data_IF_517995720639
#
_entry.id   IF_517995720639
#
_cell.length_a   1.000
_cell.length_b   1.000
_cell.length_c   1.000
_cell.angle_alpha   90.00
_cell.angle_beta   90.00
_cell.angle_gamma   90.00
#
_symmetry.space_group_name_H-M   'P 1'
#
loop_
_entity.id
_entity.type
_entity.pdbx_description
1 polymer ?
#
# COMPACT_ATOMS: atom_id res chain seq x y z
N UNK A 1 -12.09 1.51 9.46
CA UNK A 1 -11.95 0.94 8.36
C UNK A 1 -13.17 0.01 7.60
N UNK A 2 -13.51 -0.79 8.11
CA UNK A 2 -14.62 -1.67 7.68
C UNK A 2 -15.58 -0.74 7.45
N UNK A 3 -16.40 0.24 8.42
CA UNK A 3 -17.34 0.65 8.19
C UNK A 3 -17.26 2.25 7.19
N UNK A 4 -16.07 2.42 6.48
CA UNK A 4 -16.39 3.49 5.20
C UNK A 4 -16.32 2.36 3.90
N UNK A 5 -15.58 1.13 4.06
CA UNK A 5 -15.84 0.03 2.96
C UNK A 5 -17.19 0.14 2.61
N UNK A 6 -17.78 -0.25 3.79
CA UNK A 6 -19.91 -0.84 3.65
C UNK A 6 -19.93 1.20 3.01
N UNK A 7 -19.82 1.84 3.96
CA UNK A 7 -20.35 2.97 3.01
C UNK A 7 -19.90 3.18 1.57
N UNK A 8 -19.02 3.02 1.06
CA UNK A 8 -18.48 2.86 -0.15
C UNK A 8 -19.30 2.20 -1.30
N UNK A 9 -19.24 0.69 -0.40
CA UNK A 9 -20.43 -0.21 -1.73
C UNK A 9 -21.51 -0.06 -1.36
N UNK A 10 -22.07 0.74 -0.48
CA UNK A 10 -23.44 1.10 -0.54
C UNK A 10 -23.87 2.10 -1.44
N UNK A 11 -23.00 2.92 -1.50
CA UNK A 11 -23.09 4.31 -2.04
C UNK A 11 -22.64 4.01 -3.54
N UNK A 12 -22.40 2.96 -3.76
CA UNK A 12 -21.83 2.52 -5.25
C UNK A 12 -23.56 1.42 -6.08
N UNK A 13 -24.44 1.47 -5.34
CA UNK A 13 -25.45 0.54 -5.61
C UNK A 13 -25.04 -0.99 -5.21
N UNK A 14 -24.33 -1.30 -4.69
CA UNK A 14 -23.46 -2.31 -4.19
C UNK A 14 -24.47 -2.76 -2.63
N UNK A 15 -24.62 -3.83 -2.37
CA UNK A 15 -24.76 -4.17 -1.13
C UNK A 15 -23.70 -5.06 -0.56
N UNK A 16 -23.92 -3.98 0.85
CA UNK A 16 -22.53 -5.17 2.08
C UNK A 16 -23.33 -6.01 2.80
N UNK A 17 -23.21 -7.49 2.27
CA UNK A 17 -24.40 -8.61 3.12
C UNK A 17 -23.50 -9.12 4.73
N UNK A 18 -21.97 -8.76 4.36
CA UNK A 18 -21.72 -8.69 5.97
C UNK A 18 -19.93 -8.21 6.09
N UNK A 19 -20.07 -8.12 7.49
CA UNK A 19 -18.76 -7.24 8.01
C UNK A 19 -18.21 -8.46 8.90
N UNK A 20 -16.92 -9.18 8.77
CA UNK A 20 -16.47 -10.26 9.67
C UNK A 20 -15.67 -9.80 10.03
N UNK A 21 -15.27 -9.87 11.37
CA UNK A 21 -14.63 -9.17 12.63
C UNK A 21 -14.14 -10.21 13.27
N UNK A 22 -13.22 -11.33 13.78
CA UNK A 22 -13.02 -12.34 15.00
C UNK A 22 -13.46 -11.62 15.83
N UNK A 23 -12.71 -10.54 16.56
CA UNK A 23 -12.85 -9.81 17.73
C UNK A 23 -14.42 -8.83 17.99
N UNK A 24 -15.16 -9.35 16.82
CA UNK A 24 -16.84 -8.75 17.58
C UNK A 24 -17.29 -7.48 17.33
N UNK A 25 -16.07 -6.55 16.13
CA UNK A 25 -16.54 -5.44 15.69
C UNK A 25 -17.46 -5.20 14.45
N UNK A 26 -17.45 -6.60 13.65
CA UNK A 26 -17.88 -6.59 12.62
C UNK A 26 -19.55 -7.62 12.89
N UNK A 27 -20.50 -7.53 11.96
CA UNK A 27 -21.61 -8.87 11.88
C UNK A 27 -21.48 -9.86 12.36
N UNK A 28 -20.12 -10.64 11.79
CA UNK A 28 -20.09 -12.14 11.85
C UNK A 28 -18.61 -11.97 13.01
N UNK A 29 -18.63 -13.28 13.28
CA UNK A 29 -17.50 -13.94 14.29
C UNK A 29 -16.88 -14.77 13.48
N UNK A 30 -17.52 -15.35 12.93
CA UNK A 30 -17.24 -16.78 11.70
C UNK A 30 -18.06 -16.42 10.16
N UNK A 31 -16.60 -16.79 9.22
CA UNK A 31 -16.66 -16.59 7.88
C UNK A 31 -17.93 -17.29 7.69
N UNK A 32 -18.03 -18.60 7.90
CA UNK A 32 -19.27 -19.40 7.97
C UNK A 32 -20.55 -19.64 8.26
N UNK A 33 -20.53 -18.14 9.01
CA UNK A 33 -22.41 -17.54 9.19
C UNK A 33 -22.83 -16.54 8.35
N UNK A 34 -21.71 -16.29 7.20
CA UNK A 34 -22.27 -15.62 6.25
C UNK A 34 -23.25 -16.69 5.58
N UNK A 35 -24.24 -16.85 5.56
CA UNK A 35 -24.71 -17.62 4.82
C UNK A 35 -25.79 -16.70 3.42
N UNK A 36 -25.36 -15.39 3.02
CA UNK A 36 -26.10 -14.65 1.80
C UNK A 36 -24.96 -15.19 0.88
N UNK A 37 -25.67 -15.30 -0.37
CA UNK A 37 -24.57 -14.91 -1.82
C UNK A 37 -23.76 -13.93 -1.72
N UNK A 38 -22.38 -14.29 -1.86
CA UNK A 38 -21.03 -13.54 -2.03
C UNK A 38 -20.75 -13.33 -3.59
N UNK A 39 -20.96 -11.93 -4.27
CA UNK A 39 -20.34 -11.61 -5.58
C UNK A 39 -18.93 -11.68 -5.71
N UNK A 40 -18.20 -11.04 -4.07
CA UNK A 40 -16.75 -10.67 -4.33
C UNK A 40 -16.86 -10.66 -2.25
N UNK A 41 -15.32 -10.33 -2.26
CA UNK A 41 -14.63 -10.22 -0.97
C UNK A 41 -13.66 -9.07 -1.03
N UNK A 42 -13.72 -8.32 0.04
CA UNK A 42 -12.86 -7.25 0.10
C UNK A 42 -12.09 -7.18 1.70
N UNK A 43 -10.78 -7.39 1.97
CA UNK A 43 -9.82 -7.82 2.84
C UNK A 43 -9.25 -6.29 3.64
N UNK A 44 -9.65 -5.90 4.04
CA UNK A 44 -9.15 -4.72 5.22
C UNK A 44 -8.81 -5.48 6.60
N UNK A 45 -8.71 -6.29 6.52
CA UNK A 45 -8.16 -6.91 7.97
C UNK A 45 -6.61 -7.18 8.23
N UNK A 46 -6.40 -7.52 9.76
CA UNK A 46 -4.53 -7.97 9.57
C UNK A 46 -4.33 -9.11 9.03
N UNK A 47 -2.87 -9.28 8.59
CA UNK A 47 -2.20 -10.26 7.71
C UNK A 47 -2.23 -11.80 8.31
N UNK A 48 -3.05 -11.95 9.53
CA UNK A 48 -3.11 -13.03 10.28
C UNK A 48 -3.81 -13.67 9.98
N UNK A 49 -5.34 -13.26 9.40
CA UNK A 49 -6.68 -13.86 8.66
C UNK A 49 -6.21 -14.00 7.49
N UNK A 50 -5.37 -14.28 6.43
CA UNK A 50 -5.36 -13.91 5.09
C UNK A 50 -5.78 -15.37 5.00
N UNK A 51 -5.00 -16.82 5.57
CA UNK A 51 -5.21 -18.29 5.29
C UNK A 51 -6.63 -18.41 5.18
N UNK A 52 -7.03 -17.80 6.80
CA UNK A 52 -8.62 -18.12 6.46
C UNK A 52 -9.71 -17.64 5.68
N UNK A 53 -9.18 -16.05 5.47
CA UNK A 53 -9.99 -15.39 4.21
C UNK A 53 -9.59 -16.77 2.99
N UNK A 54 -8.23 -16.33 2.47
CA UNK A 54 -8.06 -17.44 1.52
C UNK A 54 -9.49 -18.44 1.31
N UNK A 55 -8.90 -19.40 2.34
CA UNK A 55 -9.41 -20.46 2.18
C UNK A 55 -10.99 -20.16 2.23
N UNK A 56 -11.64 -19.31 3.11
CA UNK A 56 -12.82 -19.17 2.14
C UNK A 56 -13.18 -18.89 1.11
N UNK A 57 -12.59 -17.86 0.23
CA UNK A 57 -12.97 -17.44 -0.76
C UNK A 57 -12.56 -18.51 -1.65
N UNK A 58 -12.08 -19.49 -1.98
CA UNK A 58 -11.43 -20.25 -2.83
C UNK A 58 -13.03 -21.42 -2.50
N UNK A 59 -13.50 -21.61 -0.72
CA UNK A 59 -14.40 -22.76 -1.25
C UNK A 59 -15.96 -22.31 -1.04
N UNK A 60 -15.77 -20.82 -1.64
CA UNK A 60 -17.57 -20.15 -2.03
C UNK A 60 -17.30 -19.65 -3.41
N UNK A 61 -16.12 -19.85 -4.20
CA UNK A 61 -15.41 -19.80 -5.57
C UNK A 61 -16.07 -17.90 -5.72
N UNK A 62 -15.52 -17.64 -4.55
CA UNK A 62 -16.01 -16.05 -4.60
C UNK A 62 -14.71 -15.24 -4.96
N UNK A 63 -14.32 -13.92 -5.75
CA UNK A 63 -13.35 -12.91 -6.17
C UNK A 63 -12.76 -12.33 -5.05
N UNK A 64 -11.68 -12.02 -4.77
CA UNK A 64 -11.14 -11.60 -3.62
C UNK A 64 -10.19 -10.17 -3.65
N UNK A 65 -10.44 -9.30 -2.96
CA UNK A 65 -9.69 -7.99 -3.47
C UNK A 65 -9.13 -7.84 -1.69
N UNK A 66 -7.73 -8.37 -1.64
CA UNK A 66 -6.32 -8.11 -1.07
C UNK A 66 -6.41 -6.43 -0.40
N UNK A 67 -6.51 -6.01 0.33
CA UNK A 67 -5.74 -4.37 0.22
C UNK A 67 -5.07 -4.53 2.11
N UNK A 68 -4.98 -5.58 2.77
CA UNK A 68 -4.62 -6.15 3.87
C UNK A 68 -2.81 -6.18 3.19
N UNK A 69 -2.03 -4.91 4.37
CA UNK A 69 -0.45 -5.03 4.19
C UNK A 69 0.49 -6.30 5.66
N UNK A 70 1.40 -6.36 4.83
CA UNK A 70 2.58 -6.76 6.26
C UNK A 70 2.29 -8.62 5.72
N UNK A 71 1.78 -8.62 4.79
CA UNK A 71 2.11 -10.14 4.22
C UNK A 71 3.67 -10.98 4.67
N UNK A 72 3.85 -12.20 5.11
CA UNK A 72 5.02 -12.65 5.00
C UNK A 72 5.39 -13.46 3.69
N UNK A 73 6.52 -13.16 2.96
CA UNK A 73 6.99 -13.73 2.11
C UNK A 73 5.81 -16.14 1.93
N UNK A 74 5.83 -16.38 3.22
CA UNK A 74 4.80 -17.44 2.55
C UNK A 74 3.69 -17.49 2.90
N UNK A 75 3.22 -16.06 3.16
CA UNK A 75 1.58 -15.81 2.85
C UNK A 75 1.54 -15.21 1.44
N UNK A 76 2.47 -14.31 1.20
CA UNK A 76 2.63 -14.04 -0.39
C UNK A 76 2.33 -15.18 -1.31
N UNK A 77 3.17 -16.40 -0.64
CA UNK A 77 2.98 -17.55 -2.42
C UNK A 77 1.41 -18.46 -1.82
N UNK A 78 0.98 -18.14 -0.60
CA UNK A 78 -0.53 -18.67 -0.71
C UNK A 78 -1.60 -17.76 -1.41
N UNK A 79 -1.27 -16.82 -1.29
CA UNK A 79 -1.88 -15.92 -2.02
C UNK A 79 -1.71 -16.11 -3.72
N UNK A 80 -0.51 -16.21 -3.85
CA UNK A 80 -0.34 -16.61 -5.52
C UNK A 80 -0.67 -18.06 -6.13
N UNK A 81 -0.61 -18.95 -5.12
CA UNK A 81 -1.55 -20.31 -5.54
C UNK A 81 -2.99 -19.98 -5.55
N UNK A 82 -3.74 -19.49 -4.54
CA UNK A 82 -4.67 -19.15 -4.12
C UNK A 82 -5.47 -18.35 -5.75
N UNK A 83 -4.83 -17.34 -6.15
CA UNK A 83 -5.14 -16.69 -7.31
C UNK A 83 -5.35 -17.63 -8.79
N UNK A 84 -4.38 -18.95 -9.04
CA UNK A 84 -4.70 -19.50 -9.53
C UNK A 84 -6.15 -20.71 -9.96
N UNK A 85 -7.09 -20.00 -8.73
CA UNK A 85 -8.19 -20.94 -8.47
C UNK A 85 -9.23 -20.06 -8.18
N UNK A 86 -8.87 -18.83 -8.12
CA UNK A 86 -10.07 -17.48 -8.11
C UNK A 86 -9.54 -16.32 -8.33
N UNK A 87 -9.84 -15.47 -8.96
CA UNK A 87 -10.07 -14.29 -9.13
C UNK A 87 -9.44 -13.22 -7.71
N UNK A 88 -7.72 -12.69 -8.24
CA UNK A 88 -7.64 -11.92 -6.77
C UNK A 88 -6.99 -10.80 -7.23
N UNK A 89 -7.31 -9.66 -6.21
CA UNK A 89 -6.77 -8.53 -6.92
C UNK A 89 -6.26 -7.84 -5.07
N UNK A 90 -4.90 -8.00 -5.64
CA UNK A 90 -3.61 -7.52 -4.39
C UNK A 90 -3.36 -6.24 -4.39
N UNK A 91 -3.77 -5.08 -3.59
CA UNK A 91 -3.37 -3.85 -4.03
C UNK A 91 -2.95 -3.47 -2.12
N UNK A 92 -1.52 -2.80 -2.29
CA UNK A 92 -0.85 -2.19 -0.68
C UNK A 92 -1.73 -0.53 -0.90
N UNK A 93 -2.28 -0.30 -2.40
CA UNK A 93 -2.57 0.47 -2.10
C UNK A 93 -3.62 0.98 -3.17
N UNK A 94 -4.85 1.39 -3.13
CA UNK A 94 -5.91 1.22 -4.00
C UNK A 94 -6.24 2.78 -4.58
N UNK A 95 -5.47 4.09 -4.18
CA UNK A 95 -5.88 5.03 -4.48
C UNK A 95 -5.49 5.16 -6.24
N UNK A 96 -6.24 5.72 -7.16
CA UNK A 96 -5.74 5.79 -8.45
C UNK A 96 -4.58 6.88 -8.33
N UNK A 97 -4.29 7.94 -7.41
CA UNK A 97 -3.25 8.81 -7.63
C UNK A 97 -2.25 8.39 -7.34
N UNK A 98 -1.93 7.30 -6.14
CA UNK A 98 -0.42 6.42 -5.79
C UNK A 98 -0.44 5.44 -6.70
N UNK A 99 -1.56 4.61 -7.39
CA UNK A 99 -0.63 4.18 -8.88
C UNK A 99 -0.19 4.62 -9.78
N UNK A 100 -1.00 6.07 -10.12
CA UNK A 100 -0.18 6.81 -11.27
C UNK A 100 0.96 7.35 -10.74
N UNK A 101 1.14 7.90 -9.66
CA UNK A 101 2.15 8.29 -9.00
C UNK A 101 3.38 7.05 -9.00
N UNK A 102 3.03 5.62 -8.88
CA UNK A 102 4.17 4.77 -9.14
C UNK A 102 4.68 4.73 -10.36
N UNK A 103 3.37 4.79 -11.48
CA UNK A 103 3.82 4.74 -13.23
C UNK A 103 4.85 5.70 -13.53
N UNK A 104 4.72 7.06 -13.10
CA UNK A 104 5.45 8.61 -13.06
C UNK A 104 6.71 8.07 -13.12
N UNK A 105 7.07 7.76 -11.60
CA UNK A 105 7.96 7.35 -11.35
C UNK A 105 9.06 6.33 -11.63
N UNK A 106 8.30 5.25 -11.95
CA UNK A 106 8.76 4.28 -12.81
C UNK A 106 9.49 4.80 -13.85
N UNK A 107 8.87 4.86 -14.75
CA UNK A 107 9.35 6.20 -15.98
C UNK A 107 10.08 7.31 -15.85
N UNK A 108 10.09 8.09 -14.85
CA UNK A 108 11.21 9.13 -14.54
C UNK A 108 12.47 8.32 -14.22
N UNK A 109 12.37 7.52 -13.22
CA UNK A 109 13.78 6.66 -12.94
C UNK A 109 14.37 6.23 -13.95
N UNK A 110 13.68 5.67 -14.85
CA UNK A 110 14.61 5.02 -16.45
C UNK A 110 15.03 6.14 -16.39
N UNK A 111 14.58 7.04 -16.95
CA UNK A 111 15.85 8.58 -17.74
C UNK A 111 16.36 9.20 -16.56
N UNK A 112 16.26 9.21 -15.66
CA UNK A 112 17.03 9.76 -15.23
C UNK A 112 17.89 9.02 -13.95
N UNK A 113 18.29 7.66 -13.95
CA UNK A 113 18.73 7.15 -13.48
C UNK A 113 19.88 7.24 -13.24
N UNK A 114 20.76 8.15 -13.74
CA UNK A 114 22.14 8.86 -12.87
C UNK A 114 22.05 9.84 -12.04
N UNK A 115 21.05 10.49 -11.86
CA UNK A 115 20.64 11.08 -10.67
C UNK A 115 20.28 10.92 -9.24
N UNK A 116 20.83 11.47 -8.70
CA UNK A 116 20.85 11.79 -6.81
C UNK A 116 19.21 11.29 -7.10
N UNK A 117 18.69 10.46 -6.13
CA UNK A 117 17.12 10.14 -5.33
C UNK A 117 16.64 10.22 -4.36
N UNK A 118 16.34 10.47 -3.86
CA UNK A 118 15.43 11.25 -2.19
C UNK A 118 14.24 11.03 -2.68
N UNK A 119 13.61 9.97 -1.30
CA UNK A 119 11.97 10.63 -1.14
C UNK A 119 12.03 10.82 0.46
N UNK A 120 11.04 11.59 0.47
CA UNK A 120 10.24 12.37 1.52
C UNK A 120 8.76 12.23 1.63
N UNK A 121 8.35 11.44 2.83
CA UNK A 121 6.95 11.11 3.40
C UNK A 121 6.80 11.91 4.52
N UNK A 122 5.43 12.05 4.28
CA UNK A 122 4.64 12.71 5.60
C UNK A 122 3.76 12.48 6.13
N UNK A 123 3.25 12.24 7.64
CA UNK A 123 2.09 11.50 7.80
C UNK A 123 2.09 12.54 9.27
N UNK A 124 0.13 11.86 9.84
CA UNK A 124 0.11 12.49 11.24
C UNK A 124 1.20 12.08 12.10
N UNK A 125 1.29 12.62 13.22
CA UNK A 125 2.05 12.21 14.23
C UNK A 125 1.56 10.92 15.18
N UNK A 126 0.56 10.69 14.68
CA UNK A 126 -0.01 9.11 15.29
C UNK A 126 0.22 8.16 14.82
N UNK A 127 0.77 7.87 13.35
CA UNK A 127 1.48 6.83 12.43
C UNK A 127 2.54 5.82 12.60
N UNK A 128 2.74 4.26 13.43
CA UNK A 128 3.46 3.92 13.84
C UNK A 128 4.87 3.85 12.64
N UNK A 129 4.68 3.23 11.35
CA UNK A 129 5.30 2.92 10.47
C UNK A 129 5.87 3.68 9.75
N UNK A 130 7.59 3.76 10.12
CA UNK A 130 8.33 4.56 9.25
C UNK A 130 9.16 3.86 8.12
N UNK A 131 9.52 3.70 6.83
CA UNK A 131 8.35 4.83 5.71
C UNK A 131 7.05 4.04 6.13
N UNK A 132 6.48 4.79 5.19
CA UNK A 132 5.15 4.11 4.89
C UNK A 132 5.12 3.22 3.87
N UNK A 133 3.73 2.22 3.75
CA UNK A 133 3.63 1.59 2.89
C UNK A 133 3.48 2.18 1.49
N UNK A 134 3.04 3.05 1.08
CA UNK A 134 3.22 4.10 -0.40
C UNK A 134 4.39 4.43 -0.65
N UNK A 135 5.85 4.77 0.56
CA UNK A 135 6.59 4.72 0.58
C UNK A 135 7.46 4.07 0.27
N UNK A 136 7.02 2.97 0.88
CA UNK A 136 7.60 1.24 0.43
C UNK A 136 7.96 0.85 -1.03
N UNK A 137 6.64 0.78 -0.95
CA UNK A 137 6.03 0.85 -2.75
C UNK A 137 7.13 1.99 -3.38
N UNK A 138 6.79 2.67 -2.85
CA UNK A 138 7.40 4.01 -4.80
C UNK A 138 9.32 3.26 -4.24
N UNK A 139 9.60 3.13 -3.30
CA UNK A 139 11.39 2.79 -3.48
C UNK A 139 11.42 1.36 -4.04
N UNK A 140 10.42 0.19 -3.64
CA UNK A 140 11.02 -0.67 -4.65
C UNK A 140 10.21 -0.63 -6.19
N UNK A 141 9.50 0.20 -6.67
CA UNK A 141 9.29 0.60 -7.72
C UNK A 141 10.38 1.62 -8.59
N UNK A 142 11.13 2.42 -7.98
CA UNK A 142 12.20 2.74 -8.32
C UNK A 142 13.31 1.85 -8.66
N UNK A 143 13.63 0.83 -7.70
CA UNK A 143 15.08 -0.29 -7.50
C UNK A 143 14.61 -0.74 -8.48
N UNK A 144 13.38 -1.41 -8.66
CA UNK A 144 12.64 -2.20 -9.88
C UNK A 144 13.18 -1.48 -11.68
N UNK A 145 13.06 0.05 -11.40
CA UNK A 145 13.18 -0.16 -12.24
C UNK A 145 14.85 0.87 -13.26
N UNK A 146 15.64 0.96 -12.27
CA UNK A 146 16.83 0.85 -12.00
C UNK A 146 17.69 -0.41 -12.30
N UNK A 147 18.84 -0.57 -13.31
CA UNK A 147 19.44 -0.94 -13.92
C UNK A 147 20.55 -2.20 -12.74
N UNK A 148 20.43 -1.30 -11.63
CA UNK A 148 21.53 -1.95 -10.69
C UNK A 148 20.99 -0.94 -9.16
N UNK A 149 20.21 -1.98 -8.74
CA UNK A 149 19.62 -1.76 -7.26
C UNK A 149 20.35 -0.96 -6.12
N UNK A 150 19.84 0.40 -5.80
CA UNK A 150 20.60 1.10 -4.97
C UNK A 150 20.05 0.96 -3.80
N UNK A 151 20.86 1.20 -2.50
CA UNK A 151 20.72 0.81 -0.73
C UNK A 151 20.15 2.16 -0.82
N UNK A 152 18.95 1.75 0.70
CA UNK A 152 17.72 2.45 0.85
C UNK A 152 18.81 3.31 2.05
N UNK A 153 19.01 4.40 2.71
CA UNK A 153 19.30 5.48 3.60
C UNK A 153 18.19 5.78 4.38
N UNK A 154 18.16 5.13 5.87
CA UNK A 154 16.91 5.83 5.91
C UNK A 154 17.70 7.11 7.16
N UNK A 155 16.80 8.59 6.99
CA UNK A 155 17.35 9.32 7.84
C UNK A 155 18.79 9.85 7.06
N UNK A 156 19.57 11.29 7.54
CA UNK A 156 20.48 11.07 7.77
C UNK A 156 21.26 12.34 8.59
N UNK A 157 22.64 11.85 8.88
CA UNK A 157 22.70 12.75 10.19
C UNK A 157 24.51 12.37 10.22
N UNK A 158 25.00 13.31 10.95
CA UNK A 158 26.69 13.13 10.90
C UNK A 158 27.32 14.03 9.92
N UNK A 159 28.60 13.46 9.39
CA UNK A 159 29.45 13.74 8.61
C UNK A 159 29.72 12.62 8.18
N UNK A 160 28.73 12.87 6.81
CA UNK A 160 29.45 11.69 6.09
C UNK A 160 28.35 12.09 4.64
N UNK A 161 29.32 11.91 3.37
CA UNK A 161 28.76 12.36 2.34
C UNK A 161 27.81 11.42 1.60
N UNK A 162 26.99 11.77 1.09
CA UNK A 162 25.82 11.05 -0.15
C UNK A 162 26.86 10.11 -0.66
N UNK A 163 26.78 8.53 -1.22
CA UNK A 163 27.08 7.45 -2.03
C UNK A 163 26.18 7.54 -3.12
N UNK A 164 26.76 7.40 -4.55
CA UNK A 164 26.46 7.25 -5.53
C UNK A 164 25.02 6.44 -5.86
N UNK A 165 25.84 5.23 -4.99
CA UNK A 165 24.66 4.16 -4.75
C UNK A 165 23.80 3.94 -3.66
N UNK A 166 22.87 5.17 -3.52
CA UNK A 166 22.37 5.72 -2.46
C UNK A 166 20.88 6.27 -2.70
N UNK A 167 19.82 5.66 -2.21
CA UNK A 167 18.38 6.54 -2.31
C UNK A 167 18.07 6.92 -0.35
N UNK A 168 18.19 8.51 -0.43
CA UNK A 168 17.69 8.87 0.96
C UNK A 168 16.36 8.51 1.28
N UNK A 169 15.78 8.30 2.17
CA UNK A 169 14.37 7.74 2.35
C UNK A 169 14.33 8.81 4.22
N UNK A 170 13.17 9.36 3.95
CA UNK A 170 12.89 10.67 5.14
C UNK A 170 11.19 10.88 4.91
N UNK A 171 11.04 10.25 6.70
CA UNK A 171 9.97 10.68 7.12
C UNK A 171 9.61 11.06 8.23
N UNK A 172 8.57 12.28 8.15
CA UNK A 172 8.84 13.18 8.65
C UNK A 172 6.53 12.94 9.42
N UNK A 173 6.78 12.97 10.86
CA UNK A 173 5.65 12.45 11.38
C UNK A 173 4.98 14.20 12.24
N UNK A 174 4.01 14.83 12.05
CA UNK A 174 3.93 16.19 12.21
C UNK A 174 2.00 16.45 12.31
N UNK A 175 1.66 16.84 13.26
CA UNK A 175 0.16 16.76 13.54
C UNK A 175 -0.86 16.20 12.69
N UNK A 176 -1.81 16.85 11.95
CA UNK A 176 -2.80 15.75 11.13
C UNK A 176 -2.40 15.83 9.66
N UNK A 177 -1.37 15.96 9.33
CA UNK A 177 -0.65 15.54 7.78
C UNK A 177 -1.48 14.20 6.96
N UNK A 178 -2.35 14.08 6.23
CA UNK A 178 -2.87 12.99 6.03
C UNK A 178 -1.76 12.36 4.95
N UNK A 179 -1.35 12.29 4.58
CA UNK A 179 0.04 11.84 3.40
C UNK A 179 0.03 12.28 2.49
N UNK A 180 1.67 12.85 2.60
CA UNK A 180 2.49 13.36 1.15
C UNK A 180 3.64 12.63 1.18
N UNK A 181 3.86 12.45 -0.50
CA UNK A 181 5.00 11.68 -0.78
C UNK A 181 5.72 12.57 -2.33
N UNK A 182 7.28 12.65 -1.95
CA UNK A 182 7.51 13.56 -2.93
C UNK A 182 8.97 12.80 -2.77
N UNK A 183 9.00 12.35 -4.32
CA UNK A 183 10.71 12.06 -5.03
C UNK A 183 11.39 12.72 -5.70
N UNK A 184 12.46 12.97 -5.69
CA UNK A 184 13.36 13.87 -6.18
C UNK A 184 14.19 13.30 -6.76
N UNK A 185 14.32 13.88 -8.31
CA UNK A 185 15.87 13.88 -8.61
C UNK A 185 16.26 14.91 -8.94
N UNK A 186 17.86 14.61 -8.27
CA UNK A 186 18.47 15.91 -8.95
C UNK A 186 20.17 15.78 -9.05
N UNK A 187 20.38 16.38 -10.55
CA UNK A 187 21.58 16.74 -10.58
C UNK A 187 22.59 17.63 -10.72
N UNK A 188 23.73 18.19 -10.99
CA UNK A 188 24.42 19.24 -10.97
C UNK A 188 23.68 20.65 -10.66
N UNK A 189 22.51 20.41 -11.94
CA UNK A 189 22.04 22.32 -12.39
C UNK A 189 20.58 21.79 -12.64
N UNK A 190 19.89 20.62 -12.16
CA UNK A 190 18.00 20.54 -12.88
C UNK A 190 17.97 19.47 -11.02
N UNK A 191 16.43 20.23 -10.95
CA UNK A 191 16.18 19.05 -9.66
C UNK A 191 14.42 19.15 -10.04
N UNK A 192 14.34 17.33 -10.05
CA UNK A 192 12.84 17.20 -10.51
C UNK A 192 12.13 16.87 -9.61
N UNK A 193 10.97 17.28 -8.95
CA UNK A 193 9.90 16.65 -7.95
C UNK A 193 8.86 15.99 -8.56
N UNK A 194 8.83 15.03 -8.01
CA UNK A 194 7.06 14.51 -8.06
C UNK A 194 6.63 14.34 -6.71
N UNK A 195 5.35 14.97 -6.47
CA UNK A 195 4.90 15.05 -5.37
C UNK A 195 2.92 14.43 -5.27
N UNK A 196 2.83 13.98 -4.52
CA UNK A 196 1.41 13.20 -4.16
C UNK A 196 1.12 14.10 -2.56
N UNK A 197 0.16 14.72 -2.69
CA UNK A 197 -0.45 14.60 -1.56
C UNK A 197 -1.80 14.53 -1.38
N UNK A 198 -2.25 14.05 -0.35
CA UNK A 198 -3.61 13.08 -0.03
C UNK A 198 -4.29 14.42 1.11
N UNK A 199 -5.70 14.96 0.65
CA UNK A 199 -5.92 16.33 1.20
C UNK A 199 -7.31 15.72 2.50
N UNK A 200 -7.92 14.01 1.96
CA UNK A 200 -9.00 13.66 2.96
C UNK A 200 -8.31 12.64 3.45
N UNK A 201 -9.07 12.12 4.81
CA UNK A 201 -8.33 10.27 5.29
C UNK A 201 -9.93 9.54 4.36
N UNK A 202 -10.54 9.86 3.56
CA UNK A 202 -11.51 8.94 3.15
C UNK A 202 -10.67 8.28 1.89
N UNK A 203 -9.95 8.62 1.60
CA UNK A 203 -8.77 8.14 0.76
C UNK A 203 -7.73 7.64 1.13
N UNK A 204 -7.37 7.42 2.65
CA UNK A 204 -6.42 6.52 3.47
C UNK A 204 -6.54 4.97 3.75
N UNK A 205 -7.44 4.95 3.03
CA UNK A 205 -8.45 3.63 3.30
C UNK A 205 -7.25 2.54 3.31
N UNK A 206 -5.92 2.90 3.16
CA UNK A 206 -4.98 1.78 2.61
C UNK A 206 -3.87 1.60 3.80
N UNK A 207 -3.99 2.58 4.10
CA UNK A 207 -2.05 3.12 5.17
C UNK A 207 -2.39 2.82 6.47
N UNK A 208 -3.27 1.80 7.25
CA UNK A 208 -2.89 1.11 8.64
C UNK A 208 -2.57 0.44 8.86
#
# INVERSE_FOLDING_TARGET
MASFVKESIESSNHKCVGMYDPLGNGNYKDLKEIVNKIDGIIDFSHFSLTEEILKYAIEINSPLVIATTGHTDEQKLKIEEASKKIAILKATNTSLGVNIMNQIVSYATKLLADFDIELIEKHHNRKIDAPSGTAATLLEVINESLSEKKNFVYGREGNKKREKNEIGVHAIRAGNIVGEHTVIFSSGDEIIELNMKHYQEKYLLTEQ
#
